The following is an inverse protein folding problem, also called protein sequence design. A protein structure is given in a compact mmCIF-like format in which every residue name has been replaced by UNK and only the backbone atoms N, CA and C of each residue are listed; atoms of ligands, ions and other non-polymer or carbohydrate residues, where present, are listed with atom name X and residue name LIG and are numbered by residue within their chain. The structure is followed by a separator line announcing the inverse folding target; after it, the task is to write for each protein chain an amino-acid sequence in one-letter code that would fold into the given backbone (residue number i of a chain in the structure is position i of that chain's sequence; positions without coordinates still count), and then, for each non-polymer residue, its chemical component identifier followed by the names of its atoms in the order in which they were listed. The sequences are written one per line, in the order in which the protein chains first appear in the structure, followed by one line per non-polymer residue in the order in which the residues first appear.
data_IF_174298389085
#
_entry.id   IF_174298389085
#
_cell.length_a   1.000
_cell.length_b   1.000
_cell.length_c   1.000
_cell.angle_alpha   90.00
_cell.angle_beta   90.00
_cell.angle_gamma   90.00
#
_symmetry.space_group_name_H-M   'P 1'
#
loop_
_entity.id
_entity.type
_entity.pdbx_description
1 polymer ?
#
# COMPACT_ATOMS: atom_id res chain seq x y z
N UNK A 1 54.44 18.72 -25.14
CA UNK A 1 54.30 17.34 -25.81
C UNK A 1 53.36 16.70 -25.60
N UNK A 2 52.72 15.97 -26.52
CA UNK A 2 51.29 15.65 -26.36
C UNK A 2 51.27 14.48 -25.54
N UNK A 3 52.18 13.31 -25.81
CA UNK A 3 51.85 12.03 -25.02
C UNK A 3 52.70 12.38 -23.37
N UNK A 4 53.21 13.65 -23.23
CA UNK A 4 53.00 13.60 -21.87
C UNK A 4 51.78 14.03 -20.75
N UNK A 5 50.99 14.60 -21.54
CA UNK A 5 49.46 14.72 -21.63
C UNK A 5 48.46 13.40 -21.52
N UNK A 6 48.68 12.77 -22.15
CA UNK A 6 48.09 11.32 -22.44
C UNK A 6 48.03 10.30 -21.49
N UNK A 7 49.67 10.50 -20.84
CA UNK A 7 50.16 9.50 -19.45
C UNK A 7 49.85 9.80 -18.18
N UNK A 8 49.36 11.45 -18.13
CA UNK A 8 48.71 11.66 -17.11
C UNK A 8 47.81 11.63 -17.48
N UNK A 9 46.72 11.30 -18.05
CA UNK A 9 45.35 11.35 -17.81
C UNK A 9 45.06 10.23 -17.64
N UNK A 10 45.55 9.34 -18.72
CA UNK A 10 45.71 7.53 -18.36
C UNK A 10 45.72 7.13 -16.88
N UNK A 11 46.92 8.05 -16.23
CA UNK A 11 47.38 7.99 -14.68
C UNK A 11 46.24 8.07 -14.06
N UNK A 12 45.78 9.23 -14.57
CA UNK A 12 44.65 9.37 -13.35
C UNK A 12 43.50 8.65 -13.32
N UNK A 13 42.98 8.61 -14.95
CA UNK A 13 41.89 7.40 -14.73
C UNK A 13 41.60 6.13 -14.24
N UNK A 14 42.92 5.61 -14.24
CA UNK A 14 43.55 3.75 -13.25
C UNK A 14 43.26 4.49 -11.88
N UNK A 15 44.06 5.50 -11.35
CA UNK A 15 43.69 5.69 -10.15
C UNK A 15 42.35 6.19 -9.46
N UNK A 16 41.68 6.72 -10.68
CA UNK A 16 40.07 7.11 -10.53
C UNK A 16 39.09 5.78 -10.10
N UNK A 17 39.26 4.92 -11.28
CA UNK A 17 39.27 3.58 -11.61
C UNK A 17 39.62 2.45 -10.39
N UNK A 18 40.68 2.63 -9.75
CA UNK A 18 40.93 2.25 -8.34
C UNK A 18 40.19 2.69 -7.49
N UNK A 19 39.96 3.78 -6.86
CA UNK A 19 39.19 4.47 -6.21
C UNK A 19 37.76 3.88 -6.13
N UNK A 20 37.19 3.95 -7.43
CA UNK A 20 35.64 3.31 -7.80
C UNK A 20 35.32 2.17 -7.31
N UNK A 21 36.67 1.12 -7.36
CA UNK A 21 36.60 -0.32 -7.32
C UNK A 21 36.52 -0.56 -5.90
N UNK A 22 36.90 -0.05 -5.24
CA UNK A 22 37.49 0.47 -3.56
C UNK A 22 36.43 0.46 -2.94
N UNK A 23 34.89 1.94 -3.00
CA UNK A 23 34.12 2.22 -3.04
C UNK A 23 33.03 1.02 -3.32
N UNK A 24 33.25 0.82 -4.67
CA UNK A 24 32.09 -0.27 -4.81
C UNK A 24 32.26 -1.55 -3.68
N UNK A 25 33.34 -1.96 -3.69
CA UNK A 25 33.90 -3.12 -2.60
C UNK A 25 33.03 -2.98 -1.23
N UNK A 26 33.27 -1.28 -0.85
CA UNK A 26 32.60 -0.88 0.32
C UNK A 26 31.33 -1.01 0.29
N UNK A 27 30.87 -0.03 -0.57
CA UNK A 27 28.95 -0.19 -0.47
C UNK A 27 28.41 -1.65 -0.77
N UNK A 28 29.05 -2.63 -1.88
CA UNK A 28 28.50 -3.83 -1.52
C UNK A 28 28.97 -4.91 -0.38
N UNK A 29 29.85 -4.50 0.78
CA UNK A 29 30.41 -5.16 1.74
C UNK A 29 29.31 -4.75 2.43
N UNK A 30 28.88 -2.88 3.04
CA UNK A 30 27.70 -2.73 3.63
C UNK A 30 26.46 -3.19 3.60
N UNK A 31 26.01 -3.51 2.40
CA UNK A 31 24.74 -3.80 1.55
C UNK A 31 24.55 -5.19 2.46
N UNK A 32 25.59 -6.01 1.93
CA UNK A 32 26.02 -7.69 2.62
C UNK A 32 25.33 -7.65 4.04
N UNK A 33 26.08 -6.61 4.75
CA UNK A 33 26.03 -6.58 5.96
C UNK A 33 24.72 -6.38 6.47
N UNK A 34 23.96 -5.41 5.84
CA UNK A 34 22.75 -5.15 6.03
C UNK A 34 21.80 -5.93 6.17
N UNK A 35 21.79 -6.63 4.61
CA UNK A 35 20.77 -7.52 4.00
C UNK A 35 21.09 -9.14 5.26
N UNK A 36 22.34 -9.35 6.20
CA UNK A 36 22.67 -10.09 6.36
C UNK A 36 21.58 -10.47 7.73
N UNK A 37 21.48 -8.89 8.24
CA UNK A 37 20.55 -8.69 9.49
C UNK A 37 19.38 -8.85 9.56
N UNK A 38 18.81 -8.93 8.29
CA UNK A 38 17.47 -9.66 8.21
C UNK A 38 17.29 -10.87 8.31
N UNK A 39 16.90 -11.57 8.97
CA UNK A 39 16.71 -13.31 8.94
C UNK A 39 15.95 -13.85 8.16
N UNK A 40 15.04 -13.08 7.56
CA UNK A 40 13.67 -13.71 6.84
C UNK A 40 13.97 -13.08 5.32
N UNK A 41 15.01 -12.63 4.76
CA UNK A 41 15.17 -12.10 3.57
C UNK A 41 15.37 -13.49 2.60
N UNK A 42 15.00 -14.09 2.18
CA UNK A 42 15.44 -15.14 0.81
C UNK A 42 16.47 -14.89 0.47
N UNK A 43 17.56 -16.01 0.62
CA UNK A 43 19.01 -16.09 -0.32
C UNK A 43 18.00 -15.13 -2.12
N UNK A 44 17.62 -15.43 -2.40
CA UNK A 44 16.81 -15.12 -3.98
C UNK A 44 17.04 -14.02 -4.21
N UNK A 45 16.23 -13.19 -3.09
CA UNK A 45 16.05 -11.60 -3.06
C UNK A 45 17.30 -11.00 -2.68
N UNK A 46 18.20 -11.77 -1.51
CA UNK A 46 19.51 -11.23 -1.62
C UNK A 46 21.04 -11.03 -2.48
N UNK A 47 20.36 -12.06 -3.37
CA UNK A 47 21.53 -12.28 -4.41
C UNK A 47 21.01 -11.53 -6.04
N UNK A 48 19.15 -11.18 -5.66
CA UNK A 48 19.00 -9.99 -6.91
C UNK A 48 19.54 -8.56 -6.32
N UNK A 49 18.76 -8.28 -4.98
CA UNK A 49 19.94 -6.80 -4.65
C UNK A 49 21.07 -6.81 -5.01
N UNK A 50 22.22 -7.45 -4.64
CA UNK A 50 23.52 -7.26 -4.86
C UNK A 50 24.08 -6.92 -6.38
N UNK A 51 23.29 -8.29 -7.16
CA UNK A 51 23.57 -8.14 -8.65
C UNK A 51 22.60 -6.67 -9.65
N UNK A 52 21.54 -6.50 -8.82
CA UNK A 52 21.58 -5.02 -9.12
C UNK A 52 22.21 -4.49 -9.25
N UNK A 53 22.50 -3.91 -7.65
CA UNK A 53 23.77 -2.88 -7.02
C UNK A 53 25.22 -2.92 -7.79
N UNK A 54 25.49 -4.31 -7.88
CA UNK A 54 26.62 -4.43 -8.66
C UNK A 54 26.37 -3.68 -10.08
N UNK A 55 25.92 -3.92 -10.69
CA UNK A 55 25.53 -3.13 -12.13
C UNK A 55 25.01 -2.14 -12.03
N UNK A 56 24.65 -1.22 -11.69
CA UNK A 56 24.56 0.41 -11.11
C UNK A 56 25.79 0.77 -10.98
N UNK A 57 26.08 0.29 -9.79
CA UNK A 57 27.73 0.76 -9.25
C UNK A 57 29.08 0.34 -10.52
N UNK A 58 28.70 -0.99 -11.28
CA UNK A 58 30.03 -0.58 -12.24
C UNK A 58 29.29 0.29 -13.22
N UNK A 59 28.17 0.29 -14.37
CA UNK A 59 27.75 1.00 -14.58
C UNK A 59 28.15 2.78 -14.29
N UNK A 60 28.51 3.33 -13.17
CA UNK A 60 28.85 4.39 -12.36
C UNK A 60 30.17 4.26 -12.44
N UNK A 61 30.65 3.60 -12.21
CA UNK A 61 31.99 3.48 -12.35
C UNK A 61 32.84 3.84 -13.94
N UNK A 62 32.45 2.74 -14.86
CA UNK A 62 32.44 2.92 -16.34
C UNK A 62 32.29 4.66 -16.93
N UNK A 63 31.18 4.81 -16.58
CA UNK A 63 31.02 6.64 -16.84
C UNK A 63 31.67 7.36 -16.43
N UNK A 64 32.35 7.01 -14.78
CA UNK A 64 33.38 8.21 -14.34
C UNK A 64 34.62 8.19 -15.05
N UNK A 65 35.40 6.47 -15.27
CA UNK A 65 36.03 6.38 -16.14
C UNK A 65 36.38 6.82 -17.55
N UNK A 66 35.44 6.76 -18.51
CA UNK A 66 35.28 7.31 -19.63
C UNK A 66 35.22 8.90 -19.94
N UNK A 67 34.80 9.30 -18.71
CA UNK A 67 34.72 11.10 -18.59
C UNK A 67 36.38 11.79 -18.37
N UNK A 68 36.83 10.71 -17.54
CA UNK A 68 38.02 11.34 -17.48
C UNK A 68 39.09 10.85 -18.87
N UNK A 69 38.91 10.02 -19.23
CA UNK A 69 39.35 9.39 -20.31
C UNK A 69 39.17 10.91 -21.56
N UNK A 70 38.02 11.51 -21.57
CA UNK A 70 38.09 12.51 -22.35
C UNK A 70 36.51 12.29 -23.86
N UNK A 71 36.33 10.86 -23.03
CA UNK A 71 35.24 10.33 -23.73
C UNK A 71 33.88 11.23 -23.20
N UNK A 72 32.89 11.51 -24.66
CA UNK A 72 31.96 12.45 -24.17
C UNK A 72 30.97 11.20 -23.35
N UNK A 73 30.56 11.35 -22.49
CA UNK A 73 29.31 10.16 -21.99
C UNK A 73 28.14 11.06 -21.84
N UNK A 74 27.71 12.16 -22.07
CA UNK A 74 26.75 12.45 -22.60
C UNK A 74 25.77 11.37 -23.25
N UNK A 75 26.21 11.28 -24.51
CA UNK A 75 24.87 10.38 -25.12
C UNK A 75 24.69 8.89 -24.48
N UNK A 76 25.49 8.53 -23.80
CA UNK A 76 25.77 6.98 -22.55
C UNK A 76 24.60 7.67 -21.89
N UNK A 77 25.16 8.86 -21.00
CA UNK A 77 23.52 9.32 -19.87
C UNK A 77 22.40 9.19 -20.63
N UNK A 78 22.09 9.96 -21.50
CA UNK A 78 20.81 10.14 -22.35
C UNK A 78 20.69 8.39 -22.45
N UNK A 79 20.94 7.95 -22.95
CA UNK A 79 20.40 6.48 -23.33
C UNK A 79 20.20 5.84 -21.48
N UNK A 80 20.83 5.62 -20.54
CA UNK A 80 20.72 5.46 -19.57
C UNK A 80 19.14 5.79 -19.02
N UNK A 81 19.36 7.19 -19.27
CA UNK A 81 18.12 7.99 -18.41
C UNK A 81 16.65 7.63 -19.05
N UNK A 82 16.75 6.94 -20.91
CA UNK A 82 15.44 6.46 -21.34
C UNK A 82 15.41 5.13 -20.53
N UNK A 83 16.29 4.68 -20.58
CA UNK A 83 16.51 2.96 -19.23
C UNK A 83 15.63 3.20 -18.18
N UNK A 84 15.94 4.03 -17.63
CA UNK A 84 15.65 4.82 -16.15
C UNK A 84 14.38 4.76 -16.21
N UNK A 85 13.95 5.63 -16.84
CA UNK A 85 12.45 5.99 -17.20
C UNK A 85 11.72 4.83 -17.42
N UNK A 86 12.14 3.89 -18.51
CA UNK A 86 10.91 2.60 -18.23
C UNK A 86 11.33 2.20 -17.45
N UNK A 87 12.05 1.54 -16.69
CA UNK A 87 12.49 1.09 -15.23
C UNK A 87 11.70 1.66 -14.57
N UNK A 88 11.99 2.95 -13.82
CA UNK A 88 10.59 3.40 -13.30
C UNK A 88 9.18 3.02 -13.24
N UNK A 89 8.96 3.50 -14.31
CA UNK A 89 7.56 2.90 -15.15
C UNK A 89 6.98 1.36 -14.74
N UNK A 90 8.00 0.77 -14.67
CA UNK A 90 7.84 -0.49 -14.44
C UNK A 90 7.96 -0.51 -13.30
N UNK A 91 8.09 -0.33 -12.35
CA UNK A 91 8.30 -0.29 -10.75
C UNK A 91 7.30 0.55 -10.08
N UNK A 92 6.63 1.52 -10.79
CA UNK A 92 5.90 2.53 -10.40
C UNK A 92 4.65 1.94 -9.15
N UNK A 93 4.22 1.03 -9.43
CA UNK A 93 2.77 0.38 -9.04
C UNK A 93 3.08 -0.45 -7.75
N UNK A 94 4.31 -1.20 -7.60
CA UNK A 94 5.42 -1.27 -6.66
C UNK A 94 5.18 -0.47 -5.46
N UNK A 95 6.07 0.61 -5.72
CA UNK A 95 6.11 1.90 -5.06
C UNK A 95 5.16 2.47 -4.78
N UNK A 96 4.16 2.55 -4.87
CA UNK A 96 2.74 3.40 -4.89
C UNK A 96 2.01 2.11 -3.98
N UNK A 97 1.88 0.80 -3.63
CA UNK A 97 1.61 0.02 -2.90
C UNK A 97 2.04 -0.01 -1.23
N UNK A 98 3.44 0.41 -1.32
CA UNK A 98 4.39 0.85 -0.31
C UNK A 98 4.27 1.92 -0.02
N UNK A 99 3.89 2.93 -0.73
CA UNK A 99 3.85 4.38 -0.28
C UNK A 99 2.42 4.26 0.63
N UNK A 100 1.36 3.35 -0.15
CA UNK A 100 0.14 3.42 0.34
C UNK A 100 0.16 2.52 1.52
N UNK A 101 1.04 1.49 1.89
CA UNK A 101 0.76 0.71 3.44
C UNK A 101 1.46 1.72 4.34
N UNK A 102 2.75 2.30 4.03
CA UNK A 102 3.32 3.63 5.13
C UNK A 102 2.08 4.48 4.82
N UNK A 103 1.31 5.20 4.37
CA UNK A 103 0.25 5.85 4.40
C UNK A 103 -1.26 5.12 5.45
N UNK A 104 -1.40 4.18 5.36
CA UNK A 104 -2.52 3.54 6.63
C UNK A 104 -2.00 3.24 7.34
N UNK A 105 -0.97 2.63 7.58
CA UNK A 105 0.21 2.83 9.10
C UNK A 105 0.23 4.24 10.30
N UNK A 106 0.25 5.06 9.19
CA UNK A 106 0.62 6.18 9.74
C UNK A 106 -0.29 6.99 10.68
N UNK A 107 -1.57 6.63 9.70
CA UNK A 107 -2.76 7.59 9.34
C UNK A 107 -4.00 6.63 10.22
N UNK A 108 -3.65 5.15 9.86
CA UNK A 108 -4.53 4.62 10.86
C UNK A 108 -5.61 4.45 11.20
N UNK A 109 -6.52 4.78 9.71
CA UNK A 109 -8.05 5.07 9.05
C UNK A 109 -8.65 3.58 9.59
N UNK A 110 -8.37 2.79 9.76
CA UNK A 110 -9.00 1.62 10.28
C UNK A 110 -7.60 0.23 10.90
N UNK A 111 -7.88 -0.45 11.89
CA UNK A 111 -7.30 -1.08 12.78
C UNK A 111 -7.03 -2.48 12.24
N UNK A 112 -6.67 -3.52 12.72
CA UNK A 112 -6.85 -5.00 12.58
C UNK A 112 -7.69 -5.26 13.85
N UNK A 113 -9.06 -6.09 13.11
CA UNK A 113 -9.84 -6.12 13.71
C UNK A 113 -11.30 -5.63 13.56
N UNK A 114 -11.01 -4.64 12.52
CA UNK A 114 -12.03 -3.50 12.26
C UNK A 114 -12.59 -4.43 11.06
N UNK A 115 -14.25 -3.58 10.99
CA UNK A 115 -14.99 -4.55 9.82
C UNK A 115 -15.27 -3.30 9.17
N UNK A 116 -14.70 -3.12 7.84
CA UNK A 116 -14.66 -2.19 7.22
C UNK A 116 -15.20 -2.44 5.44
N UNK A 117 -15.70 -1.95 4.79
CA UNK A 117 -16.03 -1.72 3.53
C UNK A 117 -15.23 -1.02 2.24
N UNK A 118 -14.26 -1.61 1.42
CA UNK A 118 -13.51 -0.81 0.69
C UNK A 118 -13.78 -0.47 -0.49
N UNK A 119 -14.24 0.66 -0.88
CA UNK A 119 -15.29 0.43 -2.35
C UNK A 119 -16.55 -0.37 -2.23
N UNK A 120 -16.75 -1.54 -3.23
CA UNK A 120 -17.62 -2.04 -2.75
C UNK A 120 -17.43 -3.57 -1.81
N UNK A 121 -15.80 -3.73 -1.37
CA UNK A 121 -15.47 -5.21 -0.73
C UNK A 121 -15.21 -4.77 0.68
N UNK A 122 -16.45 -5.61 1.55
CA UNK A 122 -16.64 -5.63 3.06
C UNK A 122 -15.92 -6.76 3.97
N UNK A 123 -15.28 -6.46 4.43
CA UNK A 123 -14.58 -7.76 5.25
C UNK A 123 -13.88 -6.82 7.07
N UNK A 124 -13.14 -8.34 7.49
CA UNK A 124 -12.46 -7.51 8.95
C UNK A 124 -11.30 -7.61 8.15
N UNK A 125 -10.70 -6.65 8.82
CA UNK A 125 -9.29 -6.41 8.14
C UNK A 125 -8.19 -7.37 9.30
N UNK A 126 -7.35 -8.30 8.89
CA UNK A 126 -6.45 -9.27 9.43
C UNK A 126 -5.35 -9.07 9.49
N UNK A 127 -4.57 -8.28 8.27
CA UNK A 127 -3.46 -7.99 8.44
C UNK A 127 -3.49 -6.47 7.85
N UNK A 128 -2.55 -5.86 7.95
CA UNK A 128 -1.70 -4.99 6.92
C UNK A 128 -0.37 -4.36 6.74
N UNK A 129 0.28 -5.67 5.60
CA UNK A 129 1.09 -5.46 5.18
C UNK A 129 1.75 -4.49 4.39
N UNK A 130 3.19 -4.32 4.27
CA UNK A 130 3.69 -2.90 3.45
C UNK A 130 3.38 -3.07 1.94
N UNK A 131 2.49 -4.02 1.10
CA UNK A 131 2.30 -3.94 0.03
C UNK A 131 0.66 -4.46 -0.16
N UNK A 132 0.10 -5.43 0.84
CA UNK A 132 -0.85 -5.70 1.06
C UNK A 132 -1.74 -5.63 2.03
N UNK A 133 -3.47 -5.41 1.88
CA UNK A 133 -4.04 -5.35 3.25
C UNK A 133 -4.43 -6.48 2.96
N UNK A 134 -5.12 -7.31 3.94
CA UNK A 134 -5.49 -8.75 4.19
C UNK A 134 -7.04 -8.47 4.43
N UNK A 135 -8.14 -8.72 3.92
CA UNK A 135 -9.44 -8.70 4.57
C UNK A 135 -10.32 -10.39 4.67
N UNK A 136 -11.07 -10.44 5.55
CA UNK A 136 -11.51 -11.80 5.62
C UNK A 136 -13.11 -11.09 5.29
N UNK A 137 -13.52 -11.89 4.61
CA UNK A 137 -15.04 -11.56 4.08
C UNK A 137 -16.36 -12.49 5.08
N UNK A 138 -17.42 -11.86 5.50
CA UNK A 138 -18.41 -12.79 6.31
C UNK A 138 -18.52 -14.24 5.61
N UNK A 139 -18.13 -14.88 4.75
CA UNK A 139 -18.35 -16.41 4.08
C UNK A 139 -16.43 -16.83 4.35
N UNK A 140 -15.92 -16.07 4.91
CA UNK A 140 -14.64 -16.32 5.39
C UNK A 140 -13.29 -16.67 4.21
N UNK A 141 -13.49 -15.84 3.22
CA UNK A 141 -12.46 -16.05 2.23
C UNK A 141 -11.58 -14.52 2.52
N UNK A 142 -10.23 -14.97 2.03
CA UNK A 142 -9.24 -13.94 2.08
C UNK A 142 -9.49 -13.32 0.79
N UNK A 143 -9.19 -11.48 1.14
CA UNK A 143 -9.22 -10.81 0.19
C UNK A 143 -7.94 -10.07 0.25
N UNK A 144 -6.83 -10.38 -0.74
CA UNK A 144 -5.59 -9.25 -0.50
C UNK A 144 -5.97 -8.00 -1.38
N UNK A 145 -5.66 -7.19 -0.84
CA UNK A 145 -5.67 -5.90 -1.85
C UNK A 145 -4.82 -5.01 -1.68
N UNK A 146 -4.10 -4.72 -2.87
CA UNK A 146 -3.26 -3.74 -3.07
C UNK A 146 -3.39 -2.39 -2.28
N UNK A 147 -2.71 -1.83 -1.45
CA UNK A 147 -2.46 -0.88 -0.53
C UNK A 147 -3.23 0.48 -1.02
N UNK A 148 -2.23 0.45 -2.26
CA UNK A 148 -2.54 1.69 -3.36
C UNK A 148 -4.28 2.02 -3.74
N UNK A 149 -4.89 1.23 -3.89
CA UNK A 149 -6.48 0.43 -4.19
C UNK A 149 -7.06 0.81 -2.58
N UNK A 150 -6.49 0.41 -1.75
CA UNK A 150 -7.11 1.14 -0.50
C UNK A 150 -7.13 2.56 0.51
N UNK A 151 -5.84 2.84 -0.18
CA UNK A 151 -5.19 4.70 -0.08
C UNK A 151 -6.29 5.28 -0.67
N UNK A 152 -6.36 5.20 -2.24
CA UNK A 152 -7.71 5.58 -3.70
C UNK A 152 -8.68 5.67 -3.38
N UNK A 153 -9.63 3.98 -2.59
CA UNK A 153 -10.84 3.94 -2.72
C UNK A 153 -11.60 4.83 -1.24
N UNK A 154 -12.66 4.88 -1.21
CA UNK A 154 -13.19 5.43 -0.18
C UNK A 154 -13.55 4.31 0.76
N UNK A 155 -13.42 4.56 1.95
CA UNK A 155 -13.64 3.52 3.23
C UNK A 155 -14.64 4.47 4.30
N UNK A 156 -15.37 2.73 4.32
CA UNK A 156 -16.32 2.66 5.51
C UNK A 156 -15.95 1.79 6.65
N UNK A 157 -15.81 2.93 8.10
CA UNK A 157 -15.05 1.66 9.24
C UNK A 157 -16.48 1.77 9.86
N UNK A 158 -16.86 0.34 9.78
CA UNK A 158 -18.18 -0.15 10.79
C UNK A 158 -18.05 -0.14 12.57
N UNK A 159 -16.22 -0.40 12.71
CA UNK A 159 -15.82 -0.22 14.25
C UNK A 159 -15.53 1.09 14.61
N UNK A 160 -15.24 1.72 14.15
CA UNK A 160 -14.29 2.90 14.76
C UNK A 160 -15.08 3.96 15.58
N UNK A 161 -16.26 3.81 15.59
CA UNK A 161 -17.18 4.01 16.44
C UNK A 161 -18.32 2.93 17.70
N UNK A 162 -18.37 3.10 18.49
CA UNK A 162 -19.31 2.32 19.78
C UNK A 162 -20.46 2.44 19.15
N UNK A 163 -20.87 3.37 18.76
CA UNK A 163 -22.74 3.41 18.77
C UNK A 163 -22.53 3.72 16.97
N UNK A 164 -23.70 2.89 16.38
CA UNK A 164 -24.51 3.06 15.19
C UNK A 164 -26.11 2.77 14.84
N UNK A 165 -26.17 3.72 14.53
CA UNK A 165 -27.48 3.75 13.30
C UNK A 165 -27.80 2.68 13.05
N UNK A 166 -29.15 1.61 13.12
CA UNK A 166 -29.61 0.12 12.62
C UNK A 166 -31.20 0.59 12.03
N UNK A 167 -30.94 0.48 10.63
CA UNK A 167 -32.30 1.10 9.59
C UNK A 167 -33.17 -0.43 9.53
N UNK A 168 -34.46 -0.28 10.37
CA UNK A 168 -35.32 -1.78 9.97
C UNK A 168 -36.30 -1.38 8.97
N UNK A 169 -36.47 -2.25 8.32
CA UNK A 169 -37.46 -1.66 7.71
C UNK A 169 -38.80 -3.01 7.61
N UNK A 170 -39.96 -2.81 8.65
CA UNK A 170 -40.87 -4.07 9.44
C UNK A 170 -41.85 -3.76 8.22
N UNK A 171 -42.60 -4.96 7.77
CA UNK A 171 -43.83 -4.74 6.77
C UNK A 171 -45.01 -5.20 7.46
N UNK A 172 -46.30 -4.84 7.75
CA UNK A 172 -47.59 -4.68 8.08
C UNK A 172 -48.45 -4.98 6.99
N UNK A 173 -49.52 -5.44 7.40
CA UNK A 173 -50.94 -6.23 6.47
C UNK A 173 -51.42 -4.95 6.02
N UNK A 174 -51.95 -4.11 4.91
CA UNK A 174 -52.99 -2.62 4.73
C UNK A 174 -53.97 -2.52 5.83
N UNK A 175 -54.60 -3.27 6.11
CA UNK A 175 -56.06 -3.89 7.52
C UNK A 175 -55.51 -3.20 8.57
N UNK A 176 -53.97 -3.57 9.25
CA UNK A 176 -53.45 -3.25 10.65
C UNK A 176 -53.52 -1.88 11.12
N UNK A 177 -53.72 -1.15 12.44
CA UNK A 177 -53.92 -0.15 12.31
C UNK A 177 -52.37 0.26 12.21
N UNK A 178 -51.89 1.62 11.74
CA UNK A 178 -50.98 1.67 11.84
C UNK A 178 -50.28 2.09 13.10
N UNK A 179 -51.03 2.87 14.01
CA UNK A 179 -50.33 2.96 15.55
C UNK A 179 -50.22 2.00 16.31
N UNK A 180 -51.22 1.01 16.00
CA UNK A 180 -51.17 -0.56 16.58
C UNK A 180 -49.53 -0.96 16.43
N UNK A 181 -48.89 -1.37 15.49
CA UNK A 181 -47.83 -1.28 14.64
C UNK A 181 -46.73 -0.41 15.47
N UNK A 182 -46.80 0.16 14.90
CA UNK A 182 -45.52 1.45 16.03
C UNK A 182 -46.00 0.99 17.21
N UNK A 183 -46.46 0.74 18.09
CA UNK A 183 -46.75 0.68 19.43
C UNK A 183 -45.85 -1.06 19.72
N UNK A 184 -46.65 -1.98 19.01
CA UNK A 184 -45.72 -2.88 18.86
C UNK A 184 -44.48 -3.26 18.38
N UNK A 185 -44.63 -2.40 17.79
CA UNK A 185 -42.35 -2.33 16.92
C UNK A 185 -41.58 -1.27 18.27
N UNK A 186 -42.31 -0.73 18.86
CA UNK A 186 -41.60 0.20 19.69
C UNK A 186 -41.50 -0.64 21.53
N UNK A 187 -42.16 -1.85 21.67
CA UNK A 187 -41.89 -2.76 22.66
C UNK A 187 -41.19 -3.39 22.06
N UNK A 188 -40.99 -4.34 21.18
CA UNK A 188 -39.60 -5.29 21.25
C UNK A 188 -38.54 -4.18 20.93
N UNK A 189 -38.52 -2.84 20.48
CA UNK A 189 -37.10 -2.45 19.99
C UNK A 189 -36.87 -2.52 21.55
N UNK A 190 -37.86 -1.45 22.54
CA UNK A 190 -37.33 -1.40 23.41
C UNK A 190 -36.96 -2.48 24.58
N UNK A 191 -37.25 -3.85 24.54
CA UNK A 191 -36.92 -4.80 25.09
C UNK A 191 -35.77 -5.56 24.86
N UNK A 192 -34.83 -5.10 23.53
CA UNK A 192 -33.87 -5.80 23.36
C UNK A 192 -32.24 -4.77 23.85
N UNK A 193 -31.78 -5.04 24.31
CA UNK A 193 -30.84 -5.41 25.51
C UNK A 193 -29.63 -4.50 24.39
N UNK A 194 -29.23 -4.24 23.61
CA UNK A 194 -28.52 -3.56 22.35
C UNK A 194 -29.14 -2.22 22.16
N UNK A 195 -30.08 -1.92 22.40
CA UNK A 195 -31.30 -1.03 22.27
C UNK A 195 -30.84 0.13 23.44
N UNK A 196 -30.20 1.60 22.78
CA UNK A 196 -30.02 2.68 23.47
C UNK A 196 -31.38 3.25 23.97
N UNK A 197 -31.34 3.89 25.29
CA UNK A 197 -32.37 4.76 25.74
C UNK A 197 -32.39 6.22 25.37
N UNK A 198 -30.91 6.60 24.99
CA UNK A 198 -30.37 7.70 23.97
C UNK A 198 -29.48 7.53 23.33
N UNK A 199 -29.60 8.04 22.06
CA UNK A 199 -30.86 8.77 21.45
C UNK A 199 -32.00 7.55 21.44
N UNK A 200 -33.52 8.11 21.69
CA UNK A 200 -34.55 7.37 21.60
C UNK A 200 -34.32 6.84 19.97
N UNK A 201 -35.04 5.14 19.81
CA UNK A 201 -35.73 4.96 19.06
C UNK A 201 -36.88 5.23 17.95
N UNK A 202 -36.95 5.93 17.04
CA UNK A 202 -37.97 6.28 16.31
C UNK A 202 -38.70 5.45 15.13
N UNK A 203 -39.90 5.19 15.28
CA UNK A 203 -40.47 5.11 14.53
C UNK A 203 -41.65 5.53 13.86
N UNK A 204 -41.25 5.11 12.11
CA UNK A 204 -42.59 5.75 11.47
C UNK A 204 -43.01 4.87 10.35
N UNK A 205 -43.95 5.53 9.89
CA UNK A 205 -44.62 4.96 8.66
C UNK A 205 -43.56 5.32 7.65
N UNK A 206 -42.93 4.22 6.46
CA UNK A 206 -41.85 4.81 5.45
C UNK A 206 -42.80 5.11 4.15
N UNK A 207 -43.43 4.05 4.00
CA UNK A 207 -44.04 4.40 2.84
C UNK A 207 -45.93 3.37 2.88
N UNK A 208 -46.43 3.59 2.04
CA UNK A 208 -47.79 2.43 1.46
C UNK A 208 -46.94 1.69 0.35
N UNK A 209 -46.33 0.42 0.56
CA UNK A 209 -45.54 -0.74 -0.44
C UNK A 209 -46.75 -1.20 -1.39
N UNK A 210 -46.26 -1.83 -2.51
CA UNK A 210 -47.06 -2.26 -3.24
C UNK A 210 -48.11 -3.83 -2.59
N UNK A 211 -47.88 -4.34 -1.26
CA UNK A 211 -48.21 -5.57 -1.07
C UNK A 211 -48.30 -5.49 0.72
N UNK A 212 -47.77 -4.49 0.96
CA UNK A 212 -47.87 -4.30 2.72
C UNK A 212 -47.53 -2.51 2.75
N UNK A 213 -47.77 -2.25 4.80
CA UNK A 213 -47.47 -0.85 4.66
C UNK A 213 -45.52 -1.22 5.27
N UNK A 214 -45.16 0.00 4.97
CA UNK A 214 -43.50 -0.08 5.60
C UNK A 214 -42.90 0.58 6.81
#
# INVERSE_FOLDING_TARGET
NGWEGALKTIFFALILLVVCLIVKAIVLKILDRALDRFKQIEKSLHTFIRSMMTIILGFITLMIVAESLGINASSLLALVSIFGLAVSLSVKDSLANLAGGFTILSTRPFKVGDYVEIGSTGGTIREIGMVYTKLATLDNRIILMPNNVVVDAEVTNYSAEDLRRVDLVVTAAYDAPVEQVKRTVAEVVDRHELTLSDPVPFIRLLRYGDSALE
#
